data_IF_142311739169
#
_entry.id   IF_142311739169
#
_cell.length_a   1.000
_cell.length_b   1.000
_cell.length_c   1.000
_cell.angle_alpha   90.00
_cell.angle_beta   90.00
_cell.angle_gamma   90.00
#
_symmetry.space_group_name_H-M   'P 1'
#
loop_
_entity.id
_entity.type
_entity.pdbx_description
1 polymer ?
#
# COMPACT_ATOMS: atom_id res chain seq x y z
N UNK A 1 -47.27 -43.78 -40.83
CA UNK A 1 -47.10 -42.13 -40.55
C UNK A 1 -46.70 -41.75 -38.96
N UNK A 2 -46.15 -43.21 -38.22
CA UNK A 2 -45.15 -43.60 -36.97
C UNK A 2 -44.09 -43.02 -37.24
N UNK A 3 -42.96 -43.39 -37.90
CA UNK A 3 -41.56 -43.21 -38.47
C UNK A 3 -41.40 -42.09 -38.53
N UNK A 4 -42.00 -40.97 -39.10
CA UNK A 4 -41.38 -39.81 -39.43
C UNK A 4 -41.67 -38.77 -38.54
N UNK A 5 -43.04 -39.24 -37.24
CA UNK A 5 -43.07 -38.21 -36.18
C UNK A 5 -41.85 -39.03 -35.21
N UNK A 6 -41.34 -40.09 -35.03
CA UNK A 6 -40.35 -40.87 -34.08
C UNK A 6 -38.46 -40.05 -34.85
N UNK A 7 -38.65 -39.97 -35.97
CA UNK A 7 -37.23 -39.71 -36.75
C UNK A 7 -37.22 -37.93 -36.34
N UNK A 8 -38.13 -37.04 -36.03
CA UNK A 8 -38.36 -35.87 -35.72
C UNK A 8 -38.08 -35.64 -34.28
N UNK A 9 -38.47 -36.39 -33.52
CA UNK A 9 -37.72 -36.18 -32.23
C UNK A 9 -36.48 -36.71 -31.89
N UNK A 10 -35.42 -37.74 -32.70
CA UNK A 10 -34.63 -37.76 -32.37
C UNK A 10 -33.31 -36.97 -32.60
N UNK A 11 -34.08 -36.10 -34.18
CA UNK A 11 -33.16 -34.68 -33.82
C UNK A 11 -32.67 -33.76 -33.61
N UNK A 12 -33.81 -33.44 -33.04
CA UNK A 12 -34.19 -32.37 -31.91
C UNK A 12 -33.37 -33.12 -30.71
N UNK A 13 -33.12 -34.24 -30.33
CA UNK A 13 -32.55 -34.71 -29.11
C UNK A 13 -31.07 -34.76 -29.56
N UNK A 14 -30.13 -34.37 -30.59
CA UNK A 14 -28.86 -34.75 -31.18
C UNK A 14 -28.50 -32.95 -31.36
N UNK A 15 -29.71 -32.26 -31.48
CA UNK A 15 -29.37 -30.87 -31.35
C UNK A 15 -28.97 -30.19 -29.81
N UNK A 16 -30.14 -30.91 -28.55
CA UNK A 16 -30.00 -30.10 -27.62
C UNK A 16 -29.01 -30.83 -26.95
N UNK A 17 -28.01 -32.16 -27.29
CA UNK A 17 -26.85 -32.40 -26.98
C UNK A 17 -25.62 -32.09 -27.33
N UNK A 18 -25.35 -31.13 -28.52
CA UNK A 18 -24.77 -30.70 -29.31
C UNK A 18 -24.92 -29.25 -28.56
N UNK A 19 -25.50 -28.56 -28.12
CA UNK A 19 -25.72 -27.58 -27.17
C UNK A 19 -25.62 -27.17 -25.68
N UNK A 20 -25.67 -28.51 -25.36
CA UNK A 20 -25.24 -28.90 -24.22
C UNK A 20 -23.41 -29.38 -23.94
N UNK A 21 -23.36 -29.87 -24.91
CA UNK A 21 -21.61 -30.05 -25.05
C UNK A 21 -21.01 -28.91 -25.66
N UNK A 22 -21.82 -27.65 -26.06
CA UNK A 22 -20.90 -26.51 -26.40
C UNK A 22 -21.46 -25.51 -25.49
N UNK A 23 -22.23 -25.63 -24.28
CA UNK A 23 -22.15 -24.66 -23.32
C UNK A 23 -21.14 -25.42 -22.20
N UNK A 24 -21.34 -26.60 -22.23
CA UNK A 24 -20.05 -27.03 -21.28
C UNK A 24 -18.39 -26.64 -21.60
N UNK A 25 -18.43 -26.92 -23.17
CA UNK A 25 -16.56 -26.25 -23.24
C UNK A 25 -16.52 -24.68 -23.05
N UNK A 26 -17.80 -23.85 -23.47
CA UNK A 26 -17.08 -22.59 -23.13
C UNK A 26 -17.18 -22.16 -21.85
N UNK A 27 -17.65 -23.18 -20.77
CA UNK A 27 -17.27 -22.77 -19.24
C UNK A 27 -16.39 -23.13 -19.11
N UNK A 28 -15.75 -24.62 -20.10
CA UNK A 28 -14.35 -25.23 -19.47
C UNK A 28 -13.55 -24.42 -19.83
N UNK A 29 -13.46 -23.60 -21.25
CA UNK A 29 -12.27 -22.82 -21.46
C UNK A 29 -12.58 -21.28 -20.94
N UNK A 30 -13.84 -20.99 -20.41
CA UNK A 30 -13.95 -19.61 -19.35
C UNK A 30 -12.83 -20.15 -18.27
N UNK A 31 -12.98 -21.47 -17.77
CA UNK A 31 -12.83 -21.73 -16.44
C UNK A 31 -10.55 -21.73 -16.04
N UNK A 32 -10.37 -22.36 -17.77
CA UNK A 32 -8.94 -22.45 -18.12
C UNK A 32 -8.11 -21.47 -17.84
N UNK A 33 -9.17 -20.21 -18.37
CA UNK A 33 -8.67 -18.79 -19.02
C UNK A 33 -8.98 -17.70 -17.59
N UNK A 34 -7.81 -18.09 -16.59
CA UNK A 34 -8.16 -17.61 -15.60
C UNK A 34 -6.59 -16.70 -15.72
N UNK A 35 -6.60 -15.70 -16.12
CA UNK A 35 -5.47 -14.58 -15.93
C UNK A 35 -4.13 -14.90 -14.94
N UNK A 36 -2.99 -15.57 -14.85
CA UNK A 36 -2.06 -15.43 -14.25
C UNK A 36 -1.53 -14.05 -13.32
N UNK A 37 -1.90 -13.45 -12.23
CA UNK A 37 -1.87 -12.02 -11.76
C UNK A 37 -0.76 -12.31 -11.31
N UNK A 38 0.64 -11.96 -12.39
CA UNK A 38 1.95 -11.31 -11.70
C UNK A 38 1.87 -10.12 -10.77
N UNK A 39 2.33 -10.54 -9.47
CA UNK A 39 2.57 -9.18 -8.87
C UNK A 39 3.91 -8.63 -8.66
N UNK A 40 3.84 -7.33 -9.50
CA UNK A 40 5.38 -6.73 -9.37
C UNK A 40 5.47 -6.04 -8.26
N UNK A 41 6.51 -6.49 -7.65
CA UNK A 41 7.51 -6.57 -6.50
C UNK A 41 8.67 -5.22 -6.98
N UNK A 42 8.44 -3.99 -6.28
CA UNK A 42 9.03 -3.05 -6.27
C UNK A 42 10.18 -3.17 -5.24
N UNK A 43 11.36 -2.43 -5.66
CA UNK A 43 12.59 -2.08 -4.86
C UNK A 43 13.08 -1.14 -5.02
N UNK A 44 13.53 -0.31 -4.18
CA UNK A 44 14.33 1.17 -3.89
C UNK A 44 15.95 0.66 -3.95
N UNK A 45 16.51 1.52 -4.86
CA UNK A 45 18.18 1.31 -4.97
C UNK A 45 18.61 1.98 -4.01
N UNK A 46 19.56 1.56 -3.02
CA UNK A 46 20.70 2.17 -2.08
C UNK A 46 21.30 3.03 -3.13
N UNK A 47 21.94 4.01 -2.08
CA UNK A 47 23.06 4.97 -1.87
C UNK A 47 24.10 4.97 -3.17
N UNK A 48 24.80 5.10 -3.80
CA UNK A 48 26.06 4.45 -4.17
C UNK A 48 25.91 6.00 -5.22
N UNK A 49 27.38 6.04 -5.65
CA UNK A 49 27.91 7.36 -6.60
C UNK A 49 27.31 7.13 -8.01
N UNK A 50 26.93 5.66 -8.32
CA UNK A 50 26.24 5.73 -9.60
C UNK A 50 26.25 4.31 -10.06
N UNK A 51 25.11 3.33 -10.45
CA UNK A 51 24.78 2.19 -10.30
C UNK A 51 24.40 1.27 -11.70
N UNK A 52 25.19 0.99 -12.37
CA UNK A 52 24.80 0.53 -13.80
C UNK A 52 23.86 -0.88 -13.65
N UNK A 53 23.04 -0.41 -14.56
CA UNK A 53 22.20 -1.02 -15.23
C UNK A 53 22.77 -2.06 -16.25
N UNK A 54 22.98 -3.19 -16.55
CA UNK A 54 24.05 -3.47 -17.52
C UNK A 54 22.78 -4.59 -18.30
N UNK A 55 23.88 -5.02 -19.41
CA UNK A 55 22.89 -5.99 -20.68
C UNK A 55 22.78 -7.53 -19.98
N UNK A 56 23.95 -7.89 -19.05
CA UNK A 56 23.95 -9.30 -18.38
C UNK A 56 24.45 -9.32 -16.85
N UNK A 57 24.34 -10.63 -16.65
CA UNK A 57 25.34 -10.59 -15.14
C UNK A 57 26.34 -11.02 -14.88
N UNK A 58 27.51 -9.74 -14.81
CA UNK A 58 28.54 -9.58 -14.72
C UNK A 58 29.08 -8.43 -15.34
N UNK A 59 30.38 -8.22 -14.98
CA UNK A 59 31.08 -6.61 -15.25
C UNK A 59 31.46 -6.16 -16.46
N UNK A 60 31.60 -7.52 -17.43
CA UNK A 60 31.83 -7.48 -18.54
C UNK A 60 30.86 -7.12 -19.38
N UNK A 61 29.81 -7.17 -19.44
CA UNK A 61 28.31 -6.58 -19.76
C UNK A 61 28.21 -5.21 -20.03
N UNK A 62 27.74 -4.92 -21.34
CA UNK A 62 27.44 -3.21 -21.63
C UNK A 62 26.50 -2.73 -20.62
N UNK A 63 26.66 -1.36 -20.24
CA UNK A 63 26.12 -0.69 -19.31
C UNK A 63 25.34 -0.29 -20.06
N UNK A 64 23.70 -0.35 -19.98
CA UNK A 64 22.41 0.17 -20.62
C UNK A 64 22.22 1.26 -19.81
N UNK A 65 22.02 1.66 -18.72
CA UNK A 65 21.97 2.84 -18.26
C UNK A 65 22.21 2.97 -16.81
N UNK A 66 22.27 4.47 -16.36
CA UNK A 66 23.09 4.16 -14.91
C UNK A 66 21.80 4.65 -13.57
N UNK A 67 21.95 3.97 -13.15
CA UNK A 67 20.25 4.42 -12.34
C UNK A 67 21.23 5.50 -10.88
N UNK A 68 19.89 5.80 -10.06
CA UNK A 68 20.27 7.18 -9.28
C UNK A 68 19.80 6.58 -8.18
N UNK A 69 20.29 6.90 -6.88
CA UNK A 69 19.74 6.51 -5.55
C UNK A 69 18.72 6.85 -5.40
N UNK A 70 18.08 6.14 -4.69
CA UNK A 70 16.35 6.01 -4.14
C UNK A 70 15.64 6.00 -5.17
N UNK A 71 15.68 5.92 -6.55
CA UNK A 71 14.93 5.25 -7.55
C UNK A 71 13.94 4.02 -7.59
N UNK A 72 12.83 3.96 -7.06
CA UNK A 72 12.01 3.36 -7.52
C UNK A 72 12.06 2.10 -8.51
N UNK A 73 12.26 0.79 -8.72
CA UNK A 73 12.19 -0.01 -10.01
C UNK A 73 11.77 -1.26 -9.47
N UNK A 74 11.21 -1.52 -10.86
CA UNK A 74 10.33 -3.33 -10.67
C UNK A 74 11.14 -4.11 -10.54
N UNK A 75 10.89 -5.27 -9.64
CA UNK A 75 12.07 -6.50 -9.73
C UNK A 75 11.35 -7.63 -10.82
N UNK A 76 11.73 -8.13 -11.61
CA UNK A 76 11.82 -8.89 -12.93
C UNK A 76 11.99 -10.63 -12.41
N UNK A 77 13.30 -10.45 -12.33
CA UNK A 77 13.60 -11.73 -11.59
C UNK A 77 15.29 -11.27 -10.39
N UNK A 78 15.35 -12.76 -10.03
CA UNK A 78 16.73 -12.61 -9.59
C UNK A 78 17.05 -14.06 -9.62
N UNK A 79 18.88 -13.58 -9.65
CA UNK A 79 19.11 -14.72 -9.95
C UNK A 79 21.33 -14.87 -8.93
N UNK A 80 21.25 -15.76 -8.09
CA UNK A 80 22.64 -15.52 -7.08
C UNK A 80 22.52 -14.04 -7.15
N UNK A 81 23.71 -13.32 -7.16
CA UNK A 81 24.03 -12.07 -6.84
C UNK A 81 23.56 -10.66 -7.87
N UNK A 82 22.63 -11.53 -9.21
CA UNK A 82 21.97 -10.78 -9.80
C UNK A 82 20.02 -10.38 -9.81
N UNK A 83 20.00 -9.42 -9.73
CA UNK A 83 18.81 -8.82 -10.09
C UNK A 83 18.50 -8.57 -11.53
N UNK A 84 17.40 -8.66 -12.40
CA UNK A 84 16.79 -8.24 -13.68
C UNK A 84 15.90 -7.17 -13.20
N UNK A 85 15.96 -6.13 -13.81
CA UNK A 85 14.97 -5.00 -13.10
C UNK A 85 14.38 -4.28 -13.82
N UNK A 86 13.14 -3.70 -14.27
CA UNK A 86 12.37 -2.83 -15.40
C UNK A 86 12.80 -1.23 -14.60
N UNK A 87 13.19 -0.16 -15.03
CA UNK A 87 13.25 1.08 -14.60
C UNK A 87 11.89 1.65 -14.67
N UNK A 88 11.24 2.67 -14.62
CA UNK A 88 9.90 3.50 -14.41
C UNK A 88 10.00 3.94 -16.81
N UNK A 89 11.58 4.26 -16.80
CA UNK A 89 11.77 4.52 -18.47
C UNK A 89 11.27 2.94 -19.29
N UNK A 90 10.87 2.07 -18.54
CA UNK A 90 10.57 0.57 -19.27
C UNK A 90 11.97 0.19 -20.02
N UNK A 91 12.96 0.64 -19.49
CA UNK A 91 14.63 -0.42 -19.86
C UNK A 91 14.55 -1.29 -18.85
N UNK A 92 14.55 -2.51 -19.45
CA UNK A 92 14.89 -3.66 -18.55
C UNK A 92 16.39 -4.09 -18.81
N UNK A 93 17.02 -4.46 -17.49
CA UNK A 93 19.16 -5.02 -17.01
C UNK A 93 18.74 -5.64 -16.04
N UNK A 94 20.33 -6.11 -16.09
CA UNK A 94 20.76 -6.75 -14.73
C UNK A 94 21.60 -5.29 -14.00
N UNK A 95 21.18 -5.67 -12.81
CA UNK A 95 22.05 -5.07 -11.82
C UNK A 95 22.44 -6.08 -10.25
N UNK A 96 23.63 -5.79 -9.74
CA UNK A 96 23.77 -6.44 -8.25
C UNK A 96 22.44 -6.00 -7.49
N UNK A 97 22.37 -7.57 -6.48
CA UNK A 97 21.26 -7.46 -5.53
C UNK A 97 21.44 -6.59 -3.92
N UNK A 98 22.81 -6.49 -4.00
CA UNK A 98 23.08 -5.29 -2.56
C UNK A 98 22.65 -4.19 -2.96
N UNK A 99 22.50 -3.47 -3.76
CA UNK A 99 22.08 -2.02 -4.02
C UNK A 99 20.61 -2.22 -4.12
N UNK A 100 19.87 -3.30 -4.15
CA UNK A 100 18.30 -3.18 -3.92
C UNK A 100 18.02 -3.11 -2.89
N UNK A 101 16.84 -2.34 -2.27
CA UNK A 101 16.11 -2.22 -1.00
C UNK A 101 14.80 -2.56 -0.59
N UNK A 102 14.06 -3.06 0.27
CA UNK A 102 12.42 -3.33 0.10
C UNK A 102 12.27 -1.33 0.83
N UNK A 103 13.31 -1.23 1.98
CA UNK A 103 12.66 -0.04 2.55
C UNK A 103 12.97 1.21 1.54
N UNK A 104 12.35 2.33 1.93
CA UNK A 104 12.56 3.85 1.21
C UNK A 104 13.70 4.10 1.32
N UNK A 105 13.88 5.34 0.32
CA UNK A 105 15.31 6.11 0.45
C UNK A 105 15.45 7.08 1.69
N UNK A 106 16.71 6.83 2.62
CA UNK A 106 16.76 7.71 3.75
C UNK A 106 16.56 9.27 4.06
N UNK A 107 16.22 9.83 2.54
CA UNK A 107 16.14 11.02 2.97
C UNK A 107 14.58 11.14 2.87
N UNK A 108 13.70 10.42 1.94
CA UNK A 108 12.11 10.44 2.48
C UNK A 108 11.76 9.66 4.00
N UNK A 109 12.55 8.97 4.62
CA UNK A 109 12.44 8.88 5.91
C UNK A 109 12.73 9.70 6.71
N UNK A 110 14.00 10.50 6.67
CA UNK A 110 14.24 11.82 7.10
C UNK A 110 13.24 12.93 6.98
N UNK A 111 12.15 13.00 5.88
CA UNK A 111 11.56 13.82 5.59
C UNK A 111 10.33 13.61 6.25
N UNK A 112 9.73 12.55 6.41
CA UNK A 112 8.43 11.88 6.85
C UNK A 112 9.01 12.27 8.79
N UNK A 113 9.74 11.53 8.86
CA UNK A 113 10.20 11.90 10.62
C UNK A 113 10.17 13.29 11.02
N UNK A 114 11.09 13.90 10.33
CA UNK A 114 10.53 15.45 10.84
C UNK A 114 9.34 15.78 10.59
N UNK A 115 8.83 15.74 9.82
CA UNK A 115 6.98 16.23 9.97
C UNK A 115 6.44 15.84 10.91
N UNK A 116 6.68 14.03 11.52
CA UNK A 116 5.85 13.60 12.61
C UNK A 116 6.97 14.55 14.07
N UNK A 117 7.76 14.78 13.81
CA UNK A 117 8.29 15.33 15.14
C UNK A 117 7.97 16.86 15.28
N UNK A 118 7.32 17.27 14.51
CA UNK A 118 6.82 18.81 14.09
C UNK A 118 4.92 18.73 14.29
N UNK A 119 4.51 18.12 14.27
CA UNK A 119 3.27 17.39 14.57
C UNK A 119 3.10 17.45 15.88
N UNK A 120 3.54 16.07 16.72
CA UNK A 120 3.90 15.54 18.09
C UNK A 120 4.55 17.06 18.65
N UNK A 121 5.25 17.67 18.56
CA UNK A 121 5.57 19.30 19.34
C UNK A 121 4.58 19.83 19.56
N UNK A 122 3.81 19.98 18.05
CA UNK A 122 2.64 20.93 18.34
C UNK A 122 1.68 20.26 19.71
N UNK A 123 0.98 18.81 18.96
CA UNK A 123 0.45 18.06 20.06
C UNK A 123 0.91 18.42 22.04
N UNK A 124 2.18 18.45 21.85
CA UNK A 124 2.36 18.73 23.61
C UNK A 124 2.54 19.79 23.71
N UNK A 125 2.65 20.98 22.89
CA UNK A 125 1.96 22.51 22.98
C UNK A 125 0.59 22.26 23.97
N UNK A 126 -0.43 22.07 22.61
CA UNK A 126 -1.67 22.41 22.53
C UNK A 126 -1.69 21.89 23.63
N UNK A 127 -1.77 20.45 24.26
CA UNK A 127 -1.97 19.48 25.63
C UNK A 127 -1.89 20.71 26.75
N UNK A 128 -0.24 21.34 26.86
CA UNK A 128 0.19 21.88 27.66
C UNK A 128 -0.71 23.21 28.01
N UNK A 129 -1.31 23.72 27.18
CA UNK A 129 -2.54 25.24 27.18
C UNK A 129 -3.23 24.42 27.67
N UNK A 130 -4.36 23.52 27.03
CA UNK A 130 -5.10 23.10 27.75
C UNK A 130 -5.37 22.39 29.35
N UNK A 131 -4.19 22.18 29.22
CA UNK A 131 -3.82 21.79 31.35
C UNK A 131 -3.78 23.26 31.67
N UNK A 132 -2.97 23.99 31.11
CA UNK A 132 -3.05 25.57 31.85
C UNK A 132 -4.13 25.94 31.87
N UNK A 133 -5.32 25.90 30.74
CA UNK A 133 -6.72 26.50 30.84
C UNK A 133 -7.21 25.61 31.94
N UNK A 134 -7.94 24.55 31.78
CA UNK A 134 -8.45 23.39 32.84
C UNK A 134 -7.91 23.59 33.95
N UNK A 135 -6.43 24.13 34.56
CA UNK A 135 -5.89 24.39 36.02
C UNK A 135 -7.00 25.67 36.34
N UNK A 136 -6.51 26.86 35.41
CA UNK A 136 -7.19 28.35 35.28
C UNK A 136 -9.09 27.79 36.00
N UNK A 137 -9.85 27.15 34.89
CA UNK A 137 -11.09 26.86 35.20
C UNK A 137 -11.44 26.07 36.45
N UNK A 138 -10.46 25.42 36.62
CA UNK A 138 -10.56 24.65 38.17
C UNK A 138 -10.63 25.27 39.32
N UNK A 139 -9.55 26.25 39.49
CA UNK A 139 -9.52 27.10 40.69
C UNK A 139 -10.67 28.30 40.63
N UNK A 140 -11.45 28.55 39.34
CA UNK A 140 -12.31 29.73 39.77
C UNK A 140 -13.25 28.74 39.75
N UNK A 141 -13.85 27.20 39.67
CA UNK A 141 -14.73 27.23 40.62
C UNK A 141 -14.74 27.11 41.44
N UNK A 142 -13.43 26.61 42.11
CA UNK A 142 -12.78 26.29 43.61
C UNK A 142 -13.20 27.57 44.66
N UNK A 143 -12.83 28.78 44.29
CA UNK A 143 -13.24 29.98 44.64
C UNK A 143 -14.14 30.98 44.35
N UNK A 144 -15.06 30.19 43.53
CA UNK A 144 -16.79 30.48 43.48
C UNK A 144 -17.55 29.60 44.30
N UNK A 145 -17.05 28.64 44.80
CA UNK A 145 -17.58 27.48 45.87
C UNK A 145 -16.98 27.71 46.88
N UNK A 146 -15.96 28.65 47.48
CA UNK A 146 -16.22 29.00 48.78
C UNK A 146 -16.29 30.30 49.23
N UNK A 147 -16.82 31.34 48.18
CA UNK A 147 -17.50 32.41 47.96
C UNK A 147 -19.01 32.11 48.14
N UNK A 148 -19.63 31.12 47.99
CA UNK A 148 -20.89 30.69 47.85
C UNK A 148 -21.16 30.18 49.61
N UNK A 149 -20.38 29.35 49.77
CA UNK A 149 -20.13 28.59 51.34
C UNK A 149 -19.93 29.91 52.50
N UNK A 150 -19.67 30.85 52.09
CA UNK A 150 -18.86 31.92 53.10
C UNK A 150 -20.18 32.89 52.86
N UNK A 151 -21.03 32.97 51.93
CA UNK A 151 -22.39 34.16 51.83
C UNK A 151 -23.08 33.32 52.84
N UNK A 152 -23.18 32.20 52.20
CA UNK A 152 -24.55 31.21 53.45
C UNK A 152 -24.29 31.63 54.83
N UNK A 153 -22.82 31.30 55.14
CA UNK A 153 -22.60 31.44 56.81
C UNK A 153 -23.08 32.52 57.47
N UNK A 154 -22.91 34.00 56.28
CA UNK A 154 -22.66 34.87 57.10
C UNK A 154 -24.73 35.52 57.16
N UNK A 155 -25.77 34.92 55.99
CA UNK A 155 -26.75 35.29 55.89
C UNK A 155 -27.69 34.46 57.13
N UNK A 156 -26.94 33.27 57.64
CA UNK A 156 -27.49 32.66 58.60
C UNK A 156 -27.10 33.00 60.05
N UNK A 157 -26.35 33.97 60.27
CA UNK A 157 -25.84 35.09 61.57
C UNK A 157 -26.75 35.86 62.00
N UNK A 158 -27.51 36.28 60.88
CA UNK A 158 -28.17 37.50 61.07
C UNK A 158 -29.30 37.24 61.28
N UNK A 159 -30.10 36.16 61.48
CA UNK A 159 -31.61 35.61 61.28
C UNK A 159 -31.22 35.11 63.63
#
# INVERSE_FOLDING_TARGET
MTIKLMQMNLRALSDYLILLHSMTAIAFISFFCIPSIVLAEFRYVKPSAEIPLRSGKGQEYRILAVIQDGNQIELLKEEGAWAMVRTSDNKEGWMPKRYLSTSPPLKDIVASLKTERDRLKKHVTDISEQLDKALKARNQYEQDFESLHSGQRSDQKEL
#
